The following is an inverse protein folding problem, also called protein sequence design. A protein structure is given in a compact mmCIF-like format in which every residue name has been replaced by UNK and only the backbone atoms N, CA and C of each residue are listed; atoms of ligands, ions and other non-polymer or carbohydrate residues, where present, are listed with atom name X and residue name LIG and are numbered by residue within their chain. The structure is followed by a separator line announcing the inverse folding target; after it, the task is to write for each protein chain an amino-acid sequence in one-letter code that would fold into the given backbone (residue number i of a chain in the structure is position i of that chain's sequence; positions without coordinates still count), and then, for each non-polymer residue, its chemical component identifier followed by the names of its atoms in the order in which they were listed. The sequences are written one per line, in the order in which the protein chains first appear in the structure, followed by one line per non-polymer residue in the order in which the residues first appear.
data_IF_653755859530
#
_entry.id   IF_653755859530
#
_cell.length_a   1.000
_cell.length_b   1.000
_cell.length_c   1.000
_cell.angle_alpha   90.00
_cell.angle_beta   90.00
_cell.angle_gamma   90.00
#
_symmetry.space_group_name_H-M   'P 1'
#
loop_
_entity.id
_entity.type
_entity.pdbx_description
1 polymer ?
#
# COMPACT_ATOMS: atom_id res chain seq x y z
N UNK A 1 -1.11 -53.56 23.45
CA UNK A 1 -1.28 -53.29 24.62
C UNK A 1 -1.47 -51.70 24.77
N UNK A 2 -2.46 -51.28 24.72
CA UNK A 2 -2.71 -49.64 24.60
C UNK A 2 -3.23 -49.21 25.61
N UNK A 3 -2.35 -48.37 26.53
CA UNK A 3 -2.81 -47.58 28.04
C UNK A 3 -1.75 -46.34 27.88
N UNK A 4 -1.63 -44.79 28.48
CA UNK A 4 -3.08 -43.82 28.47
C UNK A 4 -2.17 -42.80 28.51
N UNK A 5 -3.04 -41.93 27.48
CA UNK A 5 -3.17 -40.56 27.86
C UNK A 5 -4.09 -40.16 29.12
N UNK A 6 -3.44 -39.06 30.01
CA UNK A 6 -4.20 -38.68 30.95
C UNK A 6 -5.53 -37.42 29.82
N UNK A 7 -6.87 -37.75 30.23
CA UNK A 7 -8.21 -37.05 30.04
C UNK A 7 -8.17 -36.03 31.35
N UNK A 8 -9.11 -35.49 30.95
CA UNK A 8 -10.01 -34.53 31.78
C UNK A 8 -9.45 -34.05 33.56
N UNK A 9 -9.92 -32.67 33.58
CA UNK A 9 -11.17 -31.99 33.72
C UNK A 9 -11.75 -31.08 33.70
N UNK A 10 -12.81 -30.59 32.96
CA UNK A 10 -13.39 -29.29 32.94
C UNK A 10 -14.33 -29.17 33.53
N UNK A 11 -14.32 -27.83 34.63
CA UNK A 11 -15.40 -27.23 35.33
C UNK A 11 -15.64 -25.77 34.94
N UNK A 12 -16.42 -25.43 35.25
CA UNK A 12 -17.73 -24.70 35.34
C UNK A 12 -17.91 -22.82 35.04
N UNK A 13 -18.70 -22.99 34.04
CA UNK A 13 -19.02 -21.24 33.39
C UNK A 13 -19.64 -20.89 35.15
N UNK A 14 -19.26 -19.30 35.24
CA UNK A 14 -19.46 -18.41 36.51
C UNK A 14 -20.12 -17.41 35.65
N UNK A 15 -20.92 -16.99 35.59
CA UNK A 15 -21.42 -16.24 34.78
C UNK A 15 -21.22 -15.10 36.18
N UNK A 16 -20.27 -13.34 35.44
CA UNK A 16 -20.28 -12.17 35.99
C UNK A 16 -20.63 -10.89 35.35
N UNK A 17 -21.75 -10.52 34.99
CA UNK A 17 -21.92 -8.80 34.52
C UNK A 17 -21.23 -7.98 35.50
N UNK A 18 -20.15 -7.68 34.21
CA UNK A 18 -19.55 -6.99 34.87
C UNK A 18 -19.49 -5.68 33.16
N UNK A 19 -20.40 -4.50 33.44
CA UNK A 19 -20.67 -3.48 32.07
C UNK A 19 -19.79 -2.84 32.62
N UNK A 20 -18.72 -2.63 31.35
CA UNK A 20 -17.46 -1.54 31.03
C UNK A 20 -17.49 -1.69 29.40
N UNK A 21 -18.08 0.03 29.69
CA UNK A 21 -17.95 0.88 28.40
C UNK A 21 -17.34 0.38 26.90
N UNK A 22 -18.42 0.85 25.92
CA UNK A 22 -17.51 0.32 24.85
C UNK A 22 -16.51 2.00 24.47
N UNK A 23 -15.58 1.93 23.65
CA UNK A 23 -15.07 3.40 23.24
C UNK A 23 -15.64 3.73 22.34
N UNK A 24 -15.62 5.26 22.83
CA UNK A 24 -15.90 6.10 22.26
C UNK A 24 -15.74 6.30 20.79
N UNK A 25 -16.68 5.61 20.03
CA UNK A 25 -16.68 6.59 18.21
C UNK A 25 -16.81 7.70 18.13
N UNK A 26 -16.21 8.53 17.90
CA UNK A 26 -15.75 10.06 17.23
C UNK A 26 -16.58 9.99 15.94
N UNK A 27 -17.80 10.16 15.96
CA UNK A 27 -19.07 10.53 15.47
C UNK A 27 -18.53 12.01 15.11
N UNK A 28 -18.44 12.24 13.52
CA UNK A 28 -18.32 13.76 13.06
C UNK A 28 -20.20 13.97 13.24
N UNK A 29 -20.03 15.08 14.65
CA UNK A 29 -21.84 15.35 14.35
C UNK A 29 -21.57 16.67 13.36
N UNK A 30 -21.82 16.59 12.50
CA UNK A 30 -22.74 17.41 11.20
C UNK A 30 -23.95 18.11 12.43
N UNK A 31 -24.30 19.45 12.13
CA UNK A 31 -24.95 19.93 13.18
C UNK A 31 -25.61 20.14 11.67
N UNK A 32 -26.81 19.56 11.88
CA UNK A 32 -28.39 19.58 11.25
C UNK A 32 -29.30 20.45 12.45
N UNK A 33 -29.06 21.91 11.66
CA UNK A 33 -30.16 22.73 12.60
C UNK A 33 -31.48 22.69 11.76
N UNK A 34 -32.59 22.66 12.39
CA UNK A 34 -33.91 22.70 12.14
C UNK A 34 -34.46 23.82 12.22
N UNK A 35 -34.45 24.82 10.80
CA UNK A 35 -34.57 26.18 11.10
C UNK A 35 -36.25 26.10 10.55
N UNK A 36 -37.21 26.68 11.18
CA UNK A 36 -38.50 26.10 10.48
C UNK A 36 -38.61 27.35 9.48
N UNK A 37 -39.65 26.53 8.39
CA UNK A 37 -40.22 27.88 7.78
C UNK A 37 -40.82 28.70 7.56
N UNK A 38 -40.74 29.91 7.29
CA UNK A 38 -41.80 31.00 7.77
C UNK A 38 -41.68 32.12 6.52
N UNK A 39 -43.31 32.11 5.90
CA UNK A 39 -43.14 32.64 4.48
C UNK A 39 -42.70 34.02 4.04
N UNK A 40 -42.49 33.76 3.09
CA UNK A 40 -41.40 34.80 2.23
C UNK A 40 -42.36 36.30 2.20
N UNK A 41 -42.78 37.51 2.60
CA UNK A 41 -43.22 38.81 2.23
C UNK A 41 -42.68 39.35 1.28
N UNK A 42 -43.48 39.50 0.34
CA UNK A 42 -42.41 40.20 -0.40
C UNK A 42 -42.45 41.92 -0.18
N UNK A 43 -40.89 42.26 0.12
CA UNK A 43 -40.82 44.01 0.50
C UNK A 43 -39.75 43.98 -0.91
N UNK A 44 -40.06 44.98 -1.69
CA UNK A 44 -39.43 45.38 -3.19
C UNK A 44 -38.50 46.19 -2.66
N UNK A 45 -37.17 45.42 -3.34
CA UNK A 45 -35.80 46.18 -3.61
C UNK A 45 -36.47 47.58 -4.20
N UNK A 46 -36.23 49.05 -3.01
CA UNK A 46 -36.02 49.86 -3.69
C UNK A 46 -33.63 50.26 -3.36
N UNK A 47 -33.49 50.58 -4.85
CA UNK A 47 -32.03 50.69 -4.92
C UNK A 47 -31.93 52.10 -4.42
N UNK A 48 -31.34 52.62 -3.22
CA UNK A 48 -30.60 53.62 -2.90
C UNK A 48 -29.22 53.80 -3.67
N UNK A 49 -28.83 55.34 -3.68
CA UNK A 49 -27.74 55.30 -4.98
C UNK A 49 -26.50 54.90 -4.06
N UNK A 50 -25.81 54.90 -5.48
CA UNK A 50 -24.58 53.76 -4.72
C UNK A 50 -23.73 55.67 -4.64
N UNK A 51 -22.69 55.47 -3.53
CA UNK A 51 -21.93 56.01 -2.82
C UNK A 51 -20.32 55.46 -3.18
N UNK A 52 -20.26 56.44 -4.34
CA UNK A 52 -18.54 56.00 -4.77
C UNK A 52 -17.92 56.00 -3.55
N UNK A 53 -17.01 54.89 -2.71
CA UNK A 53 -16.26 54.98 -1.90
C UNK A 53 -14.60 54.67 -2.58
N UNK A 54 -13.82 55.78 -3.24
CA UNK A 54 -12.50 55.54 -3.56
C UNK A 54 -11.94 54.65 -2.59
N UNK A 55 -10.97 53.57 -3.56
CA UNK A 55 -10.74 52.71 -2.77
C UNK A 55 -9.06 52.91 -3.32
N UNK A 56 -8.51 53.00 -1.96
CA UNK A 56 -7.16 53.15 -1.90
C UNK A 56 -6.63 51.63 -2.20
N UNK A 57 -5.79 52.12 -2.94
CA UNK A 57 -5.13 50.62 -3.98
C UNK A 57 -3.84 50.82 -3.32
N UNK A 58 -3.25 50.43 -1.76
CA UNK A 58 -1.98 49.65 -1.57
C UNK A 58 -2.28 48.63 -1.16
N UNK A 59 -2.24 47.82 -1.81
CA UNK A 59 -2.34 46.05 -2.33
C UNK A 59 -0.63 45.77 -2.77
N UNK A 60 0.20 45.82 -1.61
CA UNK A 60 1.48 45.30 -2.18
C UNK A 60 1.21 44.02 -2.96
N UNK A 61 1.64 43.49 -3.75
CA UNK A 61 1.68 41.91 -4.20
C UNK A 61 2.72 41.41 -3.60
N UNK A 62 2.02 40.14 -2.83
CA UNK A 62 2.89 39.13 -2.10
C UNK A 62 4.00 38.93 -3.22
N UNK A 63 5.23 39.05 -2.65
CA UNK A 63 6.52 38.55 -2.85
C UNK A 63 6.13 37.15 -3.18
N UNK A 64 6.71 36.96 -4.49
CA UNK A 64 7.03 35.53 -5.12
C UNK A 64 7.71 34.60 -3.96
N UNK A 65 7.14 33.39 -3.62
CA UNK A 65 8.05 32.43 -3.00
C UNK A 65 9.05 32.10 -3.34
N UNK A 66 10.24 31.88 -2.55
CA UNK A 66 11.43 31.82 -3.37
C UNK A 66 11.36 30.25 -3.75
N UNK A 67 12.26 30.56 -4.91
CA UNK A 67 12.05 29.06 -5.68
C UNK A 67 12.48 27.62 -5.08
N UNK A 68 12.13 26.76 -5.11
CA UNK A 68 12.01 25.30 -4.44
C UNK A 68 13.53 25.41 -4.09
N UNK A 69 14.08 25.15 -3.28
CA UNK A 69 15.43 24.13 -3.33
C UNK A 69 15.31 22.64 -3.33
N UNK A 70 16.06 22.58 -4.16
CA UNK A 70 16.01 20.81 -4.93
C UNK A 70 17.15 20.19 -4.74
N UNK A 71 18.12 20.65 -3.17
CA UNK A 71 19.05 20.04 -2.51
C UNK A 71 18.61 19.19 -1.17
N UNK A 72 19.06 18.60 -0.83
CA UNK A 72 19.08 17.32 0.28
C UNK A 72 18.63 18.23 1.47
N UNK A 73 19.64 19.81 1.87
CA UNK A 73 19.60 20.94 2.91
C UNK A 73 18.26 20.69 3.74
N UNK A 74 17.56 20.87 3.12
CA UNK A 74 15.62 21.02 3.92
C UNK A 74 15.28 19.98 4.37
N UNK A 75 15.72 19.08 3.89
CA UNK A 75 15.41 17.28 4.19
C UNK A 75 16.71 17.20 5.88
N UNK A 76 17.49 17.18 5.86
CA UNK A 76 18.91 17.53 6.49
C UNK A 76 18.60 17.91 7.89
N UNK A 77 17.93 19.09 7.62
CA UNK A 77 17.44 20.22 9.36
C UNK A 77 16.66 19.19 9.65
N UNK A 78 15.48 18.68 9.13
CA UNK A 78 14.27 18.06 9.52
C UNK A 78 14.48 16.86 10.33
N UNK A 79 15.54 15.96 9.80
CA UNK A 79 15.92 14.42 10.67
C UNK A 79 16.67 15.11 10.94
N UNK A 80 17.84 15.35 12.02
CA UNK A 80 19.03 16.00 12.69
C UNK A 80 18.47 15.26 13.96
N UNK A 81 19.38 15.14 14.55
CA UNK A 81 19.03 14.75 16.41
C UNK A 81 18.24 13.52 16.13
N UNK A 82 17.01 12.80 15.20
CA UNK A 82 16.27 11.64 15.40
C UNK A 82 17.40 10.37 15.21
N UNK A 83 16.90 9.27 16.32
CA UNK A 83 17.52 7.90 15.73
C UNK A 83 16.37 7.01 15.58
N UNK A 84 16.91 5.83 14.90
CA UNK A 84 15.45 4.72 14.39
C UNK A 84 16.62 3.53 14.28
N UNK A 85 15.91 2.35 14.49
CA UNK A 85 16.25 0.90 14.24
C UNK A 85 14.88 0.61 14.17
N UNK A 86 14.97 -0.41 13.24
CA UNK A 86 13.84 -1.43 12.47
C UNK A 86 13.94 -2.77 13.43
N UNK A 87 13.36 -3.00 14.76
CA UNK A 87 13.49 -4.27 15.19
C UNK A 87 12.58 -5.65 14.17
N UNK A 88 11.79 -5.25 13.07
CA UNK A 88 10.86 -6.08 12.44
C UNK A 88 9.60 -6.66 13.90
N UNK A 89 8.78 -5.34 14.66
CA UNK A 89 8.43 -5.73 15.58
C UNK A 89 6.60 -6.14 14.66
N UNK A 90 6.48 -5.72 13.47
CA UNK A 90 5.44 -5.59 12.62
C UNK A 90 4.50 -4.57 13.33
N UNK A 91 4.45 -3.81 14.26
CA UNK A 91 3.39 -3.11 14.81
C UNK A 91 2.90 -1.88 13.60
N UNK A 92 4.29 -1.22 12.85
CA UNK A 92 3.68 -0.65 11.78
C UNK A 92 2.90 -1.19 10.36
N UNK A 93 2.47 -2.61 10.97
CA UNK A 93 1.89 -2.64 9.53
C UNK A 93 0.32 -3.12 10.49
N UNK A 94 0.22 -3.01 11.30
CA UNK A 94 -1.09 -3.29 12.40
C UNK A 94 -1.92 -2.18 12.49
N UNK A 95 -2.68 -1.64 12.55
CA UNK A 95 -3.75 -0.78 13.02
C UNK A 95 -4.11 0.35 11.71
N UNK A 96 -4.96 1.38 11.90
CA UNK A 96 -5.35 2.33 10.78
C UNK A 96 -4.67 2.47 10.30
N UNK A 97 -3.81 2.26 8.84
CA UNK A 97 -3.26 2.67 8.04
C UNK A 97 -3.65 2.54 6.65
N UNK A 98 -3.33 3.78 5.23
CA UNK A 98 -3.44 3.62 3.98
C UNK A 98 -1.86 3.56 3.66
N UNK A 99 -1.46 2.10 2.72
CA UNK A 99 -0.73 2.06 2.23
C UNK A 99 -0.99 2.00 0.55
N UNK A 100 -0.28 3.32 0.13
CA UNK A 100 -0.61 3.09 -1.51
C UNK A 100 1.04 2.94 -2.16
N UNK A 101 0.33 2.32 -3.21
CA UNK A 101 1.51 1.89 -4.15
C UNK A 101 1.46 2.62 -5.85
N UNK A 102 2.76 3.13 -6.02
CA UNK A 102 2.85 3.83 -7.20
C UNK A 102 2.90 2.73 -8.40
N UNK A 103 2.56 3.42 -9.45
CA UNK A 103 2.37 2.11 -11.00
C UNK A 103 3.98 1.47 -10.68
N UNK A 104 5.16 1.87 -10.68
CA UNK A 104 6.25 1.47 -10.48
C UNK A 104 6.71 0.06 -9.66
N UNK A 105 5.80 0.47 -8.33
CA UNK A 105 6.22 -0.76 -7.27
C UNK A 105 5.58 -2.23 -7.34
N UNK A 106 4.40 -1.85 -8.44
CA UNK A 106 3.77 -3.13 -8.11
C UNK A 106 4.13 -3.80 -8.92
N UNK A 107 4.85 -3.69 -10.31
CA UNK A 107 5.39 -5.13 -11.10
C UNK A 107 6.90 -5.78 -10.24
N UNK A 108 7.71 -5.26 -9.50
CA UNK A 108 8.12 -5.40 -8.52
C UNK A 108 8.43 -6.53 -7.05
N UNK A 109 6.96 -5.66 -6.41
CA UNK A 109 6.00 -6.82 -5.58
C UNK A 109 5.43 -8.12 -6.02
N UNK A 110 4.78 -7.81 -6.95
CA UNK A 110 4.34 -8.99 -7.90
C UNK A 110 5.07 -9.98 -7.55
N UNK A 111 6.35 -9.45 -8.69
CA UNK A 111 7.87 -10.80 -9.19
C UNK A 111 8.41 -10.93 -7.60
N UNK A 112 8.44 -10.56 -6.80
CA UNK A 112 8.79 -11.22 -5.48
C UNK A 112 7.87 -12.41 -5.29
N UNK A 113 6.65 -11.97 -5.25
CA UNK A 113 5.65 -12.99 -4.72
C UNK A 113 5.31 -14.24 -5.70
N UNK A 114 5.91 -13.94 -6.85
CA UNK A 114 6.11 -15.07 -7.82
C UNK A 114 4.62 -14.91 -8.50
N UNK A 115 4.27 -13.60 -9.00
CA UNK A 115 2.81 -13.57 -9.33
C UNK A 115 2.58 -13.08 -10.35
N UNK A 116 1.59 -13.06 -11.12
CA UNK A 116 1.81 -11.53 -12.57
C UNK A 116 1.34 -10.58 -11.77
N UNK A 117 1.35 -9.64 -12.47
CA UNK A 117 0.77 -8.39 -12.10
C UNK A 117 -0.71 -7.99 -11.76
N UNK A 118 -1.07 -8.68 -12.91
CA UNK A 118 -3.04 -8.80 -12.80
C UNK A 118 -3.19 -9.46 -11.47
N UNK A 119 -2.65 -10.46 -10.91
CA UNK A 119 -2.96 -11.31 -9.92
C UNK A 119 -2.85 -11.16 -8.78
N UNK A 120 -1.68 -10.10 -8.84
CA UNK A 120 -1.48 -9.42 -7.59
C UNK A 120 -2.12 -7.68 -6.88
N UNK A 121 -2.32 -7.22 -8.29
CA UNK A 121 -3.18 -6.23 -8.51
C UNK A 121 -4.82 -6.65 -8.14
N UNK A 122 -5.55 -7.73 -8.30
CA UNK A 122 -6.52 -8.34 -8.01
C UNK A 122 -6.17 -9.32 -6.77
N UNK A 123 -5.59 -9.77 -6.31
CA UNK A 123 -5.45 -10.35 -4.57
C UNK A 123 -5.21 -9.70 -3.84
N UNK A 124 -4.27 -8.67 -3.92
CA UNK A 124 -3.41 -7.87 -2.88
C UNK A 124 -3.78 -6.31 -2.77
N UNK A 125 -4.54 -5.23 -3.80
CA UNK A 125 -4.94 -4.13 -4.22
C UNK A 125 -6.28 -3.65 -4.00
N UNK A 126 -6.63 -2.51 -3.56
CA UNK A 126 -7.81 -1.96 -4.20
C UNK A 126 -7.57 -0.98 -4.91
N UNK A 127 -8.60 -0.35 -5.57
CA UNK A 127 -8.16 0.77 -6.67
C UNK A 127 -9.37 1.98 -6.40
N UNK A 128 -8.78 3.17 -6.29
CA UNK A 128 -9.99 4.56 -6.07
C UNK A 128 -9.39 5.47 -7.28
N UNK A 129 -10.98 5.23 -7.70
CA UNK A 129 -10.68 6.40 -8.91
C UNK A 129 -10.13 7.57 -8.79
N UNK A 130 -10.05 8.58 -7.54
CA UNK A 130 -9.50 9.99 -7.55
C UNK A 130 -8.61 9.43 -7.81
N UNK A 131 -7.87 8.26 -7.85
CA UNK A 131 -6.02 8.70 -7.54
C UNK A 131 -5.60 7.55 -8.83
N UNK A 132 -5.42 7.97 -9.78
CA UNK A 132 -4.72 7.10 -11.36
C UNK A 132 -3.89 6.68 -11.58
N UNK A 133 -3.74 5.05 -11.63
CA UNK A 133 -2.44 4.67 -11.59
C UNK A 133 -2.20 4.13 -10.32
N UNK A 134 -2.37 4.70 -8.97
CA UNK A 134 -2.21 4.51 -8.01
C UNK A 134 -3.33 3.43 -7.69
N UNK A 135 -2.64 2.40 -6.03
CA UNK A 135 -2.87 1.20 -5.52
C UNK A 135 -3.11 0.78 -4.26
N UNK A 136 -3.93 1.13 -3.39
CA UNK A 136 -4.25 0.98 -2.25
C UNK A 136 -4.16 -0.24 -1.95
N UNK A 137 -2.96 -0.78 -0.70
CA UNK A 137 -3.01 -2.33 -0.70
C UNK A 137 -4.08 -2.65 0.30
N UNK A 138 -4.63 -3.74 0.40
CA UNK A 138 -5.79 -4.56 0.79
C UNK A 138 -5.53 -4.72 2.59
N UNK A 139 -6.16 -4.54 3.62
CA UNK A 139 -6.02 -4.99 4.48
C UNK A 139 -6.99 -6.62 4.68
N UNK A 140 -6.37 -7.23 6.13
CA UNK A 140 -6.51 -8.41 6.26
C UNK A 140 -6.48 -8.72 8.07
N UNK A 141 -6.72 -9.73 8.41
CA UNK A 141 -7.43 -10.15 9.84
C UNK A 141 -8.49 -10.07 10.18
N UNK A 142 -8.56 -10.51 11.40
CA UNK A 142 -10.13 -10.74 12.09
C UNK A 142 -10.48 -8.98 12.30
N UNK A 143 -9.57 -7.75 12.87
CA UNK A 143 -10.26 -6.84 12.96
C UNK A 143 -10.32 -6.44 11.20
N UNK A 144 -9.63 -6.63 10.66
CA UNK A 144 -9.63 -6.08 9.16
C UNK A 144 -8.86 -5.08 8.79
N UNK A 145 -7.65 -4.74 9.95
CA UNK A 145 -7.19 -3.66 9.89
C UNK A 145 -5.56 -3.49 10.03
N UNK A 146 -4.74 -5.30 9.70
CA UNK A 146 -3.54 -5.49 9.33
C UNK A 146 -3.68 -5.21 7.81
N UNK A 147 -2.05 -5.24 7.70
CA UNK A 147 -1.69 -5.35 6.50
C UNK A 147 -1.83 -6.67 5.90
N UNK A 148 -1.88 -6.35 4.48
CA UNK A 148 -1.97 -8.29 3.87
C UNK A 148 -1.24 -8.65 3.84
N UNK A 149 0.50 -8.18 4.09
CA UNK A 149 1.73 -8.79 4.10
C UNK A 149 2.20 -8.92 5.24
N UNK A 150 1.22 -8.71 6.48
CA UNK A 150 1.52 -8.96 7.50
C UNK A 150 1.32 -10.81 7.56
N UNK A 151 2.69 -11.67 8.42
CA UNK A 151 2.52 -12.59 8.49
C UNK A 151 1.40 -13.49 9.19
N UNK A 152 0.34 -13.95 9.13
CA UNK A 152 -0.64 -14.49 10.12
C UNK A 152 -0.16 -15.57 11.42
N UNK A 153 1.16 -16.30 10.72
CA UNK A 153 2.23 -17.32 11.60
C UNK A 153 2.67 -16.49 12.73
N UNK A 154 2.99 -15.40 12.86
CA UNK A 154 4.02 -14.65 14.00
C UNK A 154 2.96 -13.43 14.39
N UNK A 155 2.18 -12.43 13.51
CA UNK A 155 2.06 -11.39 13.66
C UNK A 155 2.66 -10.45 13.37
N UNK A 156 4.07 -10.90 13.05
CA UNK A 156 5.29 -10.14 12.78
C UNK A 156 5.81 -9.61 11.64
N UNK A 157 6.17 -10.78 11.23
CA UNK A 157 6.88 -10.82 10.02
C UNK A 157 6.02 -10.12 8.72
N UNK A 158 6.96 -9.12 8.09
CA UNK A 158 6.13 -8.90 6.84
C UNK A 158 6.77 -9.56 5.62
N UNK A 159 5.36 -10.47 5.09
CA UNK A 159 6.21 -11.15 3.83
C UNK A 159 7.12 -10.16 2.52
N UNK A 160 7.01 -8.95 2.34
CA UNK A 160 7.58 -8.18 1.34
C UNK A 160 8.45 -7.61 1.90
N UNK A 161 8.99 -7.69 3.26
CA UNK A 161 10.01 -7.30 4.06
C UNK A 161 10.98 -6.38 2.69
N UNK A 162 12.12 -6.81 1.70
CA UNK A 162 13.22 -6.65 1.05
C UNK A 162 12.48 -5.76 0.06
N UNK A 163 11.49 -6.22 -0.16
CA UNK A 163 10.52 -5.47 -1.41
C UNK A 163 9.53 -3.95 -1.09
N UNK A 164 9.37 -3.51 0.08
CA UNK A 164 8.54 -2.79 -0.05
C UNK A 164 8.12 -1.60 -0.22
N UNK A 165 7.09 -1.00 -0.63
CA UNK A 165 7.01 0.17 -1.31
C UNK A 165 7.88 1.51 -0.56
N UNK A 166 8.03 2.50 -1.33
CA UNK A 166 8.37 4.04 -0.78
C UNK A 166 8.03 4.11 0.77
N UNK A 167 6.97 4.13 0.87
CA UNK A 167 5.90 4.57 1.92
C UNK A 167 6.55 3.49 2.90
N UNK A 168 6.40 2.50 2.94
CA UNK A 168 7.10 1.49 3.97
C UNK A 168 8.54 1.53 4.05
N UNK A 169 9.45 1.23 3.12
CA UNK A 169 10.48 1.64 3.16
C UNK A 169 11.77 3.08 3.62
N UNK A 170 10.26 4.03 4.03
CA UNK A 170 11.38 5.47 4.37
C UNK A 170 10.71 5.30 5.83
N UNK A 171 9.77 4.13 6.27
CA UNK A 171 9.38 4.62 7.66
C UNK A 171 10.93 4.78 8.66
N UNK A 172 11.14 5.20 9.66
CA UNK A 172 9.94 6.58 10.06
C UNK A 172 10.00 8.17 9.82
N UNK A 173 10.71 8.17 8.39
CA UNK A 173 11.01 9.32 7.45
C UNK A 173 9.64 9.91 6.83
N UNK A 174 8.79 10.24 7.04
CA UNK A 174 7.97 10.46 6.48
C UNK A 174 7.78 11.83 7.22
N UNK A 175 6.85 12.72 6.21
CA UNK A 175 6.59 14.36 6.35
C UNK A 175 5.89 14.73 7.71
N UNK A 176 4.87 13.95 7.91
CA UNK A 176 3.84 14.12 8.97
C UNK A 176 4.35 13.30 9.92
N UNK A 177 5.63 12.99 10.50
CA UNK A 177 6.44 12.72 11.68
C UNK A 177 7.92 13.61 11.68
N UNK A 178 8.06 14.60 11.25
CA UNK A 178 9.08 15.78 11.14
C UNK A 178 8.73 16.36 11.71
N UNK A 179 7.61 16.44 12.60
CA UNK A 179 7.10 17.66 13.93
C UNK A 179 6.93 16.39 15.22
N UNK A 180 8.03 17.11 16.17
CA UNK A 180 8.44 16.57 17.38
C UNK A 180 7.22 16.00 18.04
N UNK A 181 5.80 16.31 18.38
CA UNK A 181 5.32 15.89 18.86
C UNK A 181 4.77 14.85 18.61
N UNK A 182 4.36 14.54 16.97
CA UNK A 182 4.23 13.39 16.41
C UNK A 182 5.24 12.29 16.14
N UNK A 183 6.23 12.64 16.06
CA UNK A 183 7.83 11.61 16.85
C UNK A 183 7.53 10.97 17.91
N UNK A 184 7.29 12.04 18.55
CA UNK A 184 6.70 11.27 20.04
C UNK A 184 5.86 10.61 20.53
N UNK A 185 4.33 10.85 19.62
CA UNK A 185 3.24 10.18 19.79
C UNK A 185 3.49 8.69 19.36
N UNK A 186 4.05 8.52 17.90
CA UNK A 186 4.39 7.37 16.87
C UNK A 186 5.21 6.88 17.89
N UNK A 187 6.47 7.19 18.33
CA UNK A 187 7.22 6.43 19.18
C UNK A 187 6.75 5.49 20.86
N UNK A 188 5.78 6.23 21.13
CA UNK A 188 5.08 6.14 22.93
C UNK A 188 3.90 4.92 22.43
N UNK A 189 3.57 5.15 21.32
CA UNK A 189 2.42 4.31 20.74
C UNK A 189 2.45 3.33 20.13
N UNK A 190 3.06 3.37 18.68
CA UNK A 190 3.06 2.33 17.57
C UNK A 190 4.98 1.71 17.20
N UNK A 191 5.68 2.63 17.56
CA UNK A 191 6.44 1.81 16.58
C UNK A 191 7.86 1.96 17.78
N UNK A 192 8.75 0.81 18.69
CA UNK A 192 9.53 0.72 19.48
C UNK A 192 11.16 0.51 18.76
N UNK A 193 11.54 0.86 17.96
CA UNK A 193 12.61 1.43 17.04
C UNK A 193 12.79 2.86 16.79
N UNK A 194 12.05 3.74 17.52
CA UNK A 194 12.07 5.11 17.65
C UNK A 194 13.44 4.96 19.25
N UNK A 195 14.16 5.82 18.89
CA UNK A 195 15.76 6.03 19.70
C UNK A 195 15.90 4.77 20.34
N UNK A 196 15.86 3.27 19.87
CA UNK A 196 16.46 2.41 20.37
C UNK A 196 17.63 2.23 20.12
N UNK A 197 18.12 1.39 21.57
CA UNK A 197 19.28 1.30 22.26
C UNK A 197 20.14 1.03 21.32
N UNK A 198 20.10 0.01 20.67
CA UNK A 198 20.85 -0.62 19.28
C UNK A 198 20.79 0.42 17.94
N UNK A 199 20.04 1.63 17.71
CA UNK A 199 19.73 2.32 17.12
C UNK A 199 21.53 3.25 16.84
N UNK A 200 21.93 2.36 15.46
CA UNK A 200 23.13 3.66 14.93
C UNK A 200 23.20 4.79 15.22
N UNK A 201 24.55 5.39 14.70
CA UNK A 201 24.01 6.99 14.48
C UNK A 201 23.39 7.38 13.30
N UNK A 202 23.03 8.78 13.22
CA UNK A 202 22.14 8.61 11.96
C UNK A 202 23.21 9.07 10.94
N UNK A 203 22.74 7.99 9.81
CA UNK A 203 23.54 8.45 8.42
C UNK A 203 22.46 9.73 8.01
N UNK A 204 22.45 10.82 8.33
CA UNK A 204 21.54 12.31 8.13
C UNK A 204 21.15 12.52 6.56
N UNK A 205 22.44 11.86 5.79
CA UNK A 205 22.22 12.06 4.23
C UNK A 205 20.97 10.92 3.79
N UNK A 206 21.50 9.77 4.03
CA UNK A 206 20.45 8.60 3.69
C UNK A 206 18.99 8.89 4.56
N UNK A 207 18.60 9.22 5.43
CA UNK A 207 17.72 9.65 6.03
C UNK A 207 17.16 11.07 5.67
N UNK A 208 17.60 11.84 5.13
CA UNK A 208 17.40 13.05 4.12
C UNK A 208 16.94 12.34 2.88
N UNK A 209 17.52 11.69 2.02
CA UNK A 209 17.20 11.04 1.14
C UNK A 209 15.43 10.27 1.01
N UNK A 210 15.20 9.53 2.15
CA UNK A 210 14.09 8.75 2.53
C UNK A 210 12.96 9.64 3.07
N UNK A 211 13.35 11.01 3.45
CA UNK A 211 12.39 11.95 3.79
C UNK A 211 11.98 12.38 2.47
N UNK A 212 12.86 13.17 1.45
CA UNK A 212 12.59 13.31 0.18
C UNK A 212 11.45 12.29 -0.57
N UNK A 213 12.29 10.75 -0.82
CA UNK A 213 11.24 10.13 -1.44
C UNK A 213 10.13 10.05 -0.85
N UNK A 214 9.77 10.06 0.49
CA UNK A 214 8.66 9.86 1.35
C UNK A 214 7.52 11.06 0.57
N UNK A 215 8.23 12.69 0.94
CA UNK A 215 7.68 13.39 0.70
C UNK A 215 7.36 13.47 -1.18
N UNK A 216 8.39 13.34 -1.79
CA UNK A 216 8.02 13.15 -3.22
C UNK A 216 6.63 12.07 -3.83
N UNK A 217 6.74 10.96 -3.34
CA UNK A 217 5.47 10.14 -3.32
C UNK A 217 4.17 10.13 -2.77
N UNK A 218 3.88 11.01 -2.14
CA UNK A 218 2.89 11.66 -1.16
C UNK A 218 2.58 12.76 -2.33
N UNK A 219 3.86 13.53 -2.75
CA UNK A 219 2.62 14.61 -3.82
C UNK A 219 2.20 14.30 -4.85
N UNK A 220 3.34 13.30 -5.55
CA UNK A 220 3.31 12.69 -6.72
C UNK A 220 1.61 11.96 -6.75
N UNK A 221 1.28 11.74 -5.61
CA UNK A 221 -0.23 10.83 -5.35
C UNK A 221 -1.30 11.13 -5.31
N UNK A 222 -1.17 13.07 -4.41
CA UNK A 222 -1.78 14.06 -4.59
C UNK A 222 -2.33 14.48 -5.70
N UNK A 223 -1.24 14.91 -6.62
CA UNK A 223 -0.97 14.93 -8.23
C UNK A 223 -1.67 14.38 -9.03
N UNK A 224 -1.97 13.01 -8.97
CA UNK A 224 -3.02 11.91 -9.51
C UNK A 224 -4.04 12.46 -9.21
N UNK A 225 -4.67 12.62 -7.95
CA UNK A 225 -5.55 12.84 -7.55
C UNK A 225 -6.52 14.17 -8.44
N UNK A 226 -6.04 15.38 -8.91
CA UNK A 226 -6.17 16.88 -9.02
C UNK A 226 -6.25 16.90 -10.94
N UNK A 227 -5.05 15.82 -11.34
CA UNK A 227 -4.63 15.70 -13.18
C UNK A 227 -6.38 15.07 -13.87
N UNK A 228 -7.03 15.86 -14.38
CA UNK A 228 -7.65 15.68 -16.01
C UNK A 228 -6.46 14.86 -16.95
N UNK A 229 -6.90 13.32 -16.60
CA UNK A 229 -6.21 12.39 -17.34
C UNK A 229 -6.96 12.52 -18.56
N UNK A 230 -6.00 12.63 -19.77
CA UNK A 230 -6.62 12.37 -21.15
C UNK A 230 -7.12 11.03 -21.59
N UNK A 231 -8.34 11.01 -23.02
CA UNK A 231 -8.67 9.71 -22.81
C UNK A 231 -7.36 8.63 -23.10
N UNK A 232 -6.72 9.16 -23.56
CA UNK A 232 -5.52 8.05 -23.68
C UNK A 232 -4.24 7.43 -23.02
N UNK A 233 -4.27 8.58 -22.05
CA UNK A 233 -3.55 8.13 -20.34
C UNK A 233 -4.65 7.36 -19.67
N UNK A 234 -5.99 7.84 -19.80
CA UNK A 234 -6.92 6.66 -19.49
C UNK A 234 -6.84 5.36 -19.75
N UNK A 235 -7.12 5.36 -20.86
CA UNK A 235 -6.41 3.95 -22.07
C UNK A 235 -5.30 3.08 -21.30
N UNK A 236 -4.20 3.80 -21.63
CA UNK A 236 -3.14 3.41 -20.64
C UNK A 236 -3.08 3.08 -19.14
N UNK A 237 -4.40 3.68 -18.75
CA UNK A 237 -4.18 3.31 -17.18
C UNK A 237 -5.22 2.43 -16.91
N UNK A 238 -5.88 2.00 -18.25
CA UNK A 238 -6.70 0.67 -18.36
C UNK A 238 -6.00 -0.36 -19.19
N UNK A 239 -5.22 -0.57 -19.70
CA UNK A 239 -3.99 -1.25 -20.68
C UNK A 239 -3.10 -1.80 -19.67
N UNK A 240 -2.82 -0.95 -18.74
CA UNK A 240 -2.58 -0.89 -17.11
C UNK A 240 -3.10 -1.91 -16.38
N UNK A 241 -4.45 -2.32 -16.52
CA UNK A 241 -5.30 -3.28 -15.87
C UNK A 241 -6.23 -4.59 -16.18
N UNK A 242 -5.29 -4.47 -17.76
CA UNK A 242 -5.49 -5.28 -19.14
C UNK A 242 -4.54 -5.18 -19.70
N UNK A 243 -3.26 -6.34 -19.49
CA UNK A 243 -2.29 -6.34 -20.16
C UNK A 243 -2.91 -7.83 -20.91
N UNK A 244 -3.10 -7.89 -21.76
CA UNK A 244 -2.64 -9.68 -22.69
C UNK A 244 -1.86 -10.38 -21.67
N UNK A 245 -2.37 -11.67 -21.56
CA UNK A 245 -1.67 -12.70 -21.33
C UNK A 245 -0.62 -12.77 -22.49
N UNK A 246 0.59 -12.22 -22.87
CA UNK A 246 1.12 -13.07 -24.07
C UNK A 246 1.55 -13.94 -23.42
N UNK A 247 0.88 -15.25 -23.41
CA UNK A 247 0.92 -16.86 -23.04
C UNK A 247 2.58 -16.94 -23.70
N UNK A 248 3.26 -16.95 -22.73
CA UNK A 248 4.71 -17.49 -22.84
C UNK A 248 4.60 -18.99 -22.70
N UNK A 249 3.75 -19.29 -23.04
CA UNK A 249 3.52 -21.28 -22.90
C UNK A 249 4.43 -21.90 -24.37
N UNK A 250 6.31 -21.25 -24.21
CA UNK A 250 7.12 -22.02 -25.00
C UNK A 250 7.56 -23.13 -24.60
N UNK A 251 7.78 -24.57 -24.87
CA UNK A 251 7.90 -25.89 -24.23
C UNK A 251 9.48 -25.58 -23.72
N UNK A 252 10.27 -26.25 -22.99
CA UNK A 252 11.08 -27.05 -22.85
C UNK A 252 10.97 -28.02 -22.24
N UNK A 253 10.63 -28.93 -23.40
CA UNK A 253 10.54 -30.33 -23.23
C UNK A 253 11.81 -30.57 -24.54
N UNK A 254 12.83 -31.12 -23.81
CA UNK A 254 14.15 -31.84 -24.39
C UNK A 254 15.21 -31.78 -25.30
N UNK A 255 16.48 -31.44 -24.96
CA UNK A 255 17.44 -31.10 -25.63
C UNK A 255 18.99 -31.71 -24.87
N UNK A 256 18.93 -33.39 -25.64
CA UNK A 256 19.76 -33.80 -24.57
C UNK A 256 21.26 -34.15 -24.89
N UNK A 257 21.91 -34.12 -23.79
CA UNK A 257 23.29 -34.57 -23.69
C UNK A 257 23.21 -36.34 -23.52
N UNK A 258 23.53 -36.52 -24.71
CA UNK A 258 23.94 -37.99 -25.05
C UNK A 258 25.38 -37.78 -25.33
N UNK A 259 26.29 -38.46 -23.80
CA UNK A 259 27.65 -39.45 -24.13
C UNK A 259 27.73 -40.85 -24.13
N UNK A 260 28.53 -40.77 -25.10
CA UNK A 260 28.96 -42.45 -25.48
C UNK A 260 27.60 -42.89 -26.12
N UNK A 261 28.73 -43.42 -27.59
CA UNK A 261 28.97 -44.81 -28.35
C UNK A 261 29.08 -45.84 -27.55
N UNK A 262 28.11 -47.08 -28.53
CA UNK A 262 28.65 -48.17 -28.70
C UNK A 262 27.75 -49.03 -29.41
N UNK A 263 28.15 -49.65 -30.64
CA UNK A 263 28.07 -50.79 -31.33
C UNK A 263 26.78 -50.98 -32.32
N UNK A 264 27.11 -51.78 -33.02
CA UNK A 264 27.21 -52.43 -34.80
C UNK A 264 25.28 -53.36 -34.58
N UNK A 265 24.82 -52.81 -36.09
CA UNK A 265 24.78 -54.35 -36.48
C UNK A 265 23.77 -55.34 -36.15
N UNK A 266 22.58 -55.41 -37.01
CA UNK A 266 22.42 -56.84 -37.87
C UNK A 266 20.62 -55.95 -38.28
N UNK A 267 21.10 -56.18 -39.78
CA UNK A 267 20.00 -56.46 -41.08
C UNK A 267 18.93 -57.80 -40.56
N UNK A 268 18.06 -57.96 -40.55
CA UNK A 268 16.89 -59.15 -40.92
C UNK A 268 15.43 -59.13 -41.08
N UNK A 269 15.57 -59.27 -42.46
CA UNK A 269 14.19 -59.54 -43.24
C UNK A 269 12.63 -59.95 -42.48
N UNK A 270 11.74 -59.29 -43.15
CA UNK A 270 10.29 -59.59 -43.18
C UNK A 270 9.61 -61.31 -43.14
N UNK A 271 8.56 -61.38 -42.69
CA UNK A 271 7.34 -61.40 -44.06
C UNK A 271 6.10 -60.73 -43.51
N UNK A 272 5.39 -60.35 -45.03
CA UNK A 272 4.34 -60.04 -45.06
C UNK A 272 2.88 -60.84 -44.95
N UNK A 273 2.19 -61.20 -45.27
CA UNK A 273 0.65 -60.81 -44.61
C UNK A 273 -0.19 -62.32 -44.22
N UNK A 274 -1.36 -61.82 -43.61
CA UNK A 274 -2.46 -62.88 -43.62
C UNK A 274 -3.79 -62.12 -43.99
N UNK A 275 -4.39 -62.81 -44.40
CA UNK A 275 -5.69 -62.12 -44.76
C UNK A 275 -6.81 -62.58 -44.33
N UNK A 276 -8.21 -61.81 -44.06
CA UNK A 276 -9.76 -62.34 -43.32
C UNK A 276 -9.95 -62.51 -42.40
N UNK A 277 -11.30 -62.02 -41.72
CA UNK A 277 -12.23 -61.85 -42.57
C UNK A 277 -13.37 -62.64 -41.32
N UNK A 278 -14.74 -61.65 -41.66
CA UNK A 278 -16.17 -62.29 -40.95
C UNK A 278 -16.71 -61.68 -39.12
N UNK A 279 -16.65 -60.52 -38.76
CA UNK A 279 -18.58 -60.44 -39.18
C UNK A 279 -19.14 -60.79 -37.95
N UNK A 280 -19.08 -60.34 -36.16
CA UNK A 280 -20.35 -60.03 -36.27
C UNK A 280 -19.94 -59.58 -34.77
#
# INVERSE_FOLDING_TARGET
MLSQLPQRSAQPATTARGSHAAPSSVAWRGAASAGGMRPLSRRGCRLGPVHTAAATSDASAPTPAPAPDMTLEPFKSLVAGRRFSCTMCGKCCTGDGEIWLAPEEIPRIAKHLNLSTQRFLETYTKQYSKYRGWRMLKTAGDSGQSCVFLSPLDGKTCLVHSVRPSQCSTYPWWPELMHDAEWDWEKANICEGFDHADAPELDVEEAARQLKEANTMTQLRLLASNVRVTPKEMDWATRVLVWEEEDGEEGLEGGGAAAKEANAGKQGKGPKPEKGGKRK
#
